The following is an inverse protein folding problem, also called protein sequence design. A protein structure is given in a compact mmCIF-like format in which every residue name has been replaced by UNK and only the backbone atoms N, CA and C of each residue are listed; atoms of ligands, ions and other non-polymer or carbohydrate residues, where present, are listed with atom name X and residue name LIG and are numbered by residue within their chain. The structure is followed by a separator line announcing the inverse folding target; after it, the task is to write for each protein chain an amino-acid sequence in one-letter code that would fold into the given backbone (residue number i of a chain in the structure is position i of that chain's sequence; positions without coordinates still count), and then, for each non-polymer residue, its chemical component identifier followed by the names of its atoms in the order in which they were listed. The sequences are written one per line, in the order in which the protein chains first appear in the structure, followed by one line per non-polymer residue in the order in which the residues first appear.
data_IF_284763885081
#
_entry.id   IF_284763885081
#
_cell.length_a   1.000
_cell.length_b   1.000
_cell.length_c   1.000
_cell.angle_alpha   90.00
_cell.angle_beta   90.00
_cell.angle_gamma   90.00
#
_symmetry.space_group_name_H-M   'P 1'
#
loop_
_entity.id
_entity.type
_entity.pdbx_description
1 polymer ?
#
# COMPACT_ATOMS: atom_id res chain seq x y z
N UNK A 1 -47.88 4.42 -15.77
CA UNK A 1 -47.25 5.32 -15.16
C UNK A 1 -45.90 5.51 -15.08
N UNK A 2 -45.27 5.73 -15.97
CA UNK A 2 -43.97 6.03 -16.67
C UNK A 2 -42.91 4.67 -16.43
N UNK A 3 -42.96 3.64 -17.63
CA UNK A 3 -42.29 3.25 -17.98
C UNK A 3 -40.40 3.44 -17.91
N UNK A 4 -39.50 2.74 -17.44
CA UNK A 4 -38.62 2.56 -17.50
C UNK A 4 -37.68 2.41 -19.00
N UNK A 5 -37.87 3.46 -20.03
CA UNK A 5 -37.08 3.21 -21.00
C UNK A 5 -35.80 3.65 -20.56
N UNK A 6 -35.10 3.16 -21.26
CA UNK A 6 -33.67 2.72 -21.44
C UNK A 6 -33.07 4.02 -22.03
N UNK A 7 -32.21 4.68 -21.04
CA UNK A 7 -31.00 5.47 -21.72
C UNK A 7 -30.35 4.35 -22.25
N UNK A 8 -30.25 3.82 -22.99
CA UNK A 8 -29.38 3.48 -24.12
C UNK A 8 -28.41 4.76 -24.74
N UNK A 9 -28.01 5.78 -23.99
CA UNK A 9 -27.09 7.00 -24.69
C UNK A 9 -25.82 5.82 -25.93
N UNK A 10 -26.29 6.58 -27.12
CA UNK A 10 -25.59 5.74 -28.00
C UNK A 10 -23.78 5.73 -27.49
N UNK A 11 -23.27 4.83 -28.05
CA UNK A 11 -21.81 4.81 -27.50
C UNK A 11 -21.08 5.35 -28.58
N UNK A 12 -21.83 5.95 -29.58
CA UNK A 12 -20.80 6.79 -30.72
C UNK A 12 -20.77 8.41 -30.26
N UNK A 13 -21.33 8.57 -29.25
CA UNK A 13 -21.14 10.17 -29.14
C UNK A 13 -20.26 10.93 -29.39
N UNK A 14 -19.32 11.48 -29.70
CA UNK A 14 -17.92 12.09 -30.01
C UNK A 14 -17.59 12.72 -28.46
N UNK A 15 -18.81 13.79 -27.94
CA UNK A 15 -18.54 14.73 -26.75
C UNK A 15 -18.34 13.25 -25.32
N UNK A 16 -19.01 12.25 -25.89
CA UNK A 16 -18.90 11.04 -24.54
C UNK A 16 -17.37 10.62 -24.19
N UNK A 17 -16.74 10.37 -25.95
CA UNK A 17 -15.33 9.52 -25.83
C UNK A 17 -14.27 10.50 -25.15
N UNK A 18 -14.70 12.03 -25.17
CA UNK A 18 -13.45 13.69 -24.95
C UNK A 18 -13.84 13.20 -23.38
N UNK A 19 -15.21 13.14 -22.86
CA UNK A 19 -15.34 13.35 -21.76
C UNK A 19 -14.24 12.43 -20.92
N UNK A 20 -14.79 10.60 -20.91
CA UNK A 20 -13.76 9.85 -20.08
C UNK A 20 -12.12 9.80 -20.51
N UNK A 21 -11.65 10.01 -21.84
CA UNK A 21 -10.31 10.63 -22.12
C UNK A 21 -9.99 11.85 -21.10
N UNK A 22 -10.63 13.04 -20.92
CA UNK A 22 -10.24 14.35 -19.99
C UNK A 22 -10.07 13.15 -18.44
N UNK A 23 -11.35 12.63 -17.96
CA UNK A 23 -11.00 11.85 -16.27
C UNK A 23 -9.99 10.81 -16.53
N UNK A 24 -9.84 10.40 -17.64
CA UNK A 24 -8.51 9.22 -17.28
C UNK A 24 -7.07 10.14 -17.50
N UNK A 25 -7.09 11.38 -18.32
CA UNK A 25 -5.92 12.12 -17.95
C UNK A 25 -5.80 12.69 -16.64
N UNK A 26 -6.86 13.26 -16.29
CA UNK A 26 -7.21 13.97 -15.10
C UNK A 26 -6.76 12.44 -13.57
N UNK A 27 -7.18 11.88 -13.46
CA UNK A 27 -6.43 10.68 -12.60
C UNK A 27 -5.11 10.06 -13.10
N UNK A 28 -4.82 10.62 -14.22
CA UNK A 28 -3.40 10.08 -14.37
C UNK A 28 -2.60 11.19 -13.86
N UNK A 29 -2.85 12.43 -13.77
CA UNK A 29 -2.19 13.28 -13.47
C UNK A 29 -2.14 13.41 -11.60
N UNK A 30 -3.16 12.97 -11.11
CA UNK A 30 -3.13 12.58 -9.86
C UNK A 30 -1.92 11.98 -9.47
N UNK A 31 -2.05 10.74 -9.77
CA UNK A 31 -0.93 9.43 -9.96
C UNK A 31 -0.03 10.15 -9.85
N UNK A 32 0.40 10.81 -10.88
CA UNK A 32 1.97 11.03 -10.97
C UNK A 32 2.61 12.77 -10.16
N UNK A 33 1.66 13.33 -9.61
CA UNK A 33 1.38 13.98 -8.67
C UNK A 33 2.11 13.50 -7.07
N UNK A 34 0.72 11.89 -6.68
CA UNK A 34 1.22 11.61 -5.24
C UNK A 34 2.43 11.06 -5.31
N UNK A 35 2.82 9.91 -6.59
CA UNK A 35 4.58 9.85 -6.67
C UNK A 35 5.71 10.68 -6.70
N UNK A 36 5.66 11.87 -7.46
CA UNK A 36 6.25 13.35 -6.73
C UNK A 36 6.23 13.57 -5.60
N UNK A 37 4.71 14.17 -4.60
CA UNK A 37 5.02 14.26 -3.41
C UNK A 37 5.63 13.04 -2.86
N UNK A 38 5.04 11.88 -2.83
CA UNK A 38 6.01 10.92 -1.89
C UNK A 38 7.50 10.79 -1.93
N UNK A 39 8.00 11.42 -2.63
CA UNK A 39 9.49 11.61 -2.77
C UNK A 39 10.02 12.79 -1.73
N UNK A 40 8.88 13.76 -1.09
CA UNK A 40 9.24 14.61 0.07
C UNK A 40 9.06 13.86 1.16
N UNK A 41 9.18 12.83 1.46
CA UNK A 41 8.68 12.23 2.91
C UNK A 41 10.80 11.75 3.31
N UNK A 42 10.26 11.87 4.26
CA UNK A 42 11.91 11.06 5.10
C UNK A 42 12.43 10.02 4.42
N UNK A 43 12.08 9.20 5.17
CA UNK A 43 11.95 7.92 4.16
C UNK A 43 11.13 6.66 3.70
N UNK A 44 11.82 5.99 2.55
CA UNK A 44 11.12 5.01 2.43
C UNK A 44 9.83 4.83 2.81
N UNK A 45 9.63 4.09 4.04
CA UNK A 45 8.42 4.10 4.61
C UNK A 45 7.40 4.72 5.26
N UNK A 46 8.16 6.00 4.82
CA UNK A 46 7.08 7.24 5.30
C UNK A 46 5.95 7.52 3.25
N UNK A 47 7.20 7.04 2.62
CA UNK A 47 6.60 7.52 1.17
C UNK A 47 5.96 6.51 0.64
N UNK A 48 6.00 5.10 1.59
CA UNK A 48 5.29 4.10 1.05
C UNK A 48 3.78 4.07 1.76
N UNK A 49 4.07 4.55 3.16
CA UNK A 49 2.47 4.71 3.72
C UNK A 49 1.93 5.90 2.99
N UNK A 50 2.16 7.22 2.57
CA UNK A 50 1.75 8.10 1.98
C UNK A 50 1.46 7.77 0.61
N UNK A 51 1.79 7.12 0.17
CA UNK A 51 1.23 6.25 -1.48
C UNK A 51 -0.01 5.15 -0.95
N UNK A 52 -0.05 4.35 0.41
CA UNK A 52 -0.49 3.55 0.47
C UNK A 52 -1.97 3.92 0.98
N UNK A 53 -1.96 5.03 1.86
CA UNK A 53 -2.90 5.90 2.02
C UNK A 53 -4.01 6.44 0.92
N UNK A 54 -3.74 7.43 -0.19
CA UNK A 54 -3.51 8.26 -0.84
C UNK A 54 -4.59 7.12 -1.73
N UNK A 55 -3.67 6.13 -2.24
CA UNK A 55 -4.37 5.11 -3.12
C UNK A 55 -5.68 4.61 -2.18
N UNK A 56 -5.50 4.08 -1.10
CA UNK A 56 -6.96 3.77 -0.44
C UNK A 56 -8.22 4.75 0.05
N UNK A 57 -7.95 6.34 -0.33
CA UNK A 57 -8.76 7.06 0.04
C UNK A 57 -9.46 7.12 -1.54
N UNK A 58 -8.58 6.98 -2.49
CA UNK A 58 -9.03 7.23 -3.96
C UNK A 58 -10.07 5.87 -4.45
N UNK A 59 -9.57 4.59 -3.90
CA UNK A 59 -10.64 3.49 -4.01
C UNK A 59 -11.85 3.11 -3.26
N UNK A 60 -11.59 4.16 -2.02
CA UNK A 60 -13.03 4.11 -1.08
C UNK A 60 -13.97 5.12 -1.78
N UNK A 61 -13.33 6.38 -2.30
CA UNK A 61 -14.12 7.16 -2.78
C UNK A 61 -15.04 7.31 -3.96
N UNK A 62 -13.61 6.32 -5.04
CA UNK A 62 -14.46 5.89 -6.11
C UNK A 62 -15.44 4.92 -6.08
N UNK A 63 -15.00 3.69 -5.39
CA UNK A 63 -16.37 2.25 -5.64
C UNK A 63 -17.45 2.42 -5.11
N UNK A 64 -18.05 1.92 -6.01
CA UNK A 64 -19.78 2.27 -6.15
C UNK A 64 -20.11 3.48 -6.53
N UNK A 65 -19.14 4.54 -7.27
CA UNK A 65 -19.57 5.65 -7.88
C UNK A 65 -20.05 5.48 -9.00
N UNK A 66 -20.58 6.53 -9.60
CA UNK A 66 -20.70 6.16 -11.29
C UNK A 66 -19.33 6.20 -12.40
N UNK A 67 -18.64 7.39 -11.23
CA UNK A 67 -17.13 7.76 -11.81
C UNK A 67 -16.76 6.50 -11.58
N UNK A 68 -16.51 5.50 -10.82
CA UNK A 68 -15.73 4.24 -10.40
C UNK A 68 -16.37 3.68 -11.57
N UNK A 69 -17.61 3.35 -11.51
CA UNK A 69 -17.69 2.51 -13.03
C UNK A 69 -17.19 3.06 -14.39
N UNK A 70 -17.08 3.98 -14.34
CA UNK A 70 -16.75 4.78 -15.79
C UNK A 70 -15.10 4.24 -16.15
N UNK A 71 -14.08 4.54 -14.81
CA UNK A 71 -13.25 4.22 -14.89
C UNK A 71 -12.89 2.70 -14.82
N UNK A 72 -13.85 1.88 -14.42
CA UNK A 72 -13.54 0.25 -14.52
C UNK A 72 -12.87 -0.66 -13.41
N UNK A 73 -13.62 -1.79 -13.37
CA UNK A 73 -13.52 -2.48 -12.52
C UNK A 73 -12.35 -2.89 -11.92
N UNK A 74 -11.33 -3.18 -13.05
CA UNK A 74 -10.20 -3.47 -13.06
C UNK A 74 -8.62 -2.26 -12.75
N UNK A 75 -9.35 -0.89 -12.91
CA UNK A 75 -8.53 0.29 -12.34
C UNK A 75 -8.12 0.11 -10.76
N UNK A 76 -9.97 0.16 -10.44
CA UNK A 76 -9.92 -0.02 -9.39
C UNK A 76 -9.85 -1.31 -8.24
N UNK A 77 -9.64 -1.99 -8.80
CA UNK A 77 -8.51 -3.57 -8.02
C UNK A 77 -7.49 -3.26 -8.50
N UNK A 78 -6.86 -2.76 -9.37
CA UNK A 78 -5.39 -2.27 -9.27
C UNK A 78 -4.79 -1.85 -8.31
N UNK A 79 -5.82 -0.62 -8.13
CA UNK A 79 -5.47 0.56 -6.76
C UNK A 79 -5.62 -0.32 -5.66
N UNK A 80 -6.25 -1.35 -5.47
CA UNK A 80 -6.53 -2.17 -3.87
C UNK A 80 -5.08 -2.98 -3.95
N UNK A 81 -4.79 -3.51 -4.93
CA UNK A 81 -3.75 -4.18 -5.42
C UNK A 81 -1.95 -3.35 -4.70
N UNK A 82 -1.84 -2.17 -5.80
CA UNK A 82 -0.78 -1.41 -5.09
C UNK A 82 -1.09 -1.13 -3.62
N UNK A 83 -2.27 -0.90 -2.91
CA UNK A 83 -2.11 -0.20 -1.71
C UNK A 83 -1.71 -1.49 -0.59
N UNK A 84 -2.09 -3.09 -0.83
CA UNK A 84 -2.05 -3.72 -0.38
C UNK A 84 -0.16 -3.99 -0.56
N UNK A 85 0.28 -4.17 -1.37
CA UNK A 85 1.85 -4.01 -1.74
C UNK A 85 2.55 -2.65 -1.38
N UNK A 86 2.13 -1.56 -1.09
CA UNK A 86 2.97 -1.06 -0.45
C UNK A 86 2.63 -0.74 1.21
N UNK A 87 1.67 -1.55 1.92
CA UNK A 87 1.67 -1.87 2.82
C UNK A 87 2.24 -2.97 3.17
N UNK A 88 2.69 -3.92 2.53
CA UNK A 88 3.50 -4.99 3.07
C UNK A 88 4.98 -4.30 3.22
N UNK A 89 5.19 -3.66 2.16
CA UNK A 89 6.94 -3.25 2.43
C UNK A 89 6.88 -1.92 3.42
N UNK A 90 6.08 -1.40 3.53
CA UNK A 90 5.99 -0.37 4.53
C UNK A 90 6.36 -1.08 6.06
N UNK A 91 5.15 -2.62 6.40
CA UNK A 91 5.60 -3.19 7.47
C UNK A 91 6.84 -4.21 7.42
N UNK A 92 7.35 -4.73 6.17
CA UNK A 92 8.42 -5.51 5.78
C UNK A 92 9.84 -4.37 6.28
N UNK A 93 10.23 -3.31 5.87
CA UNK A 93 11.00 -2.63 5.68
C UNK A 93 11.09 -1.37 7.04
N UNK A 94 9.74 -1.93 7.84
CA UNK A 94 9.36 -0.76 9.67
C UNK A 94 9.85 -2.16 10.62
N UNK A 95 8.46 -2.56 11.01
CA UNK A 95 8.63 -3.69 12.20
C UNK A 95 9.26 -4.80 12.22
N UNK A 96 9.11 -5.29 10.37
CA UNK A 96 9.37 -6.64 10.09
C UNK A 96 10.98 -6.92 10.16
N UNK A 97 11.89 -5.62 10.58
CA UNK A 97 13.25 -6.04 10.67
C UNK A 97 13.28 -6.17 12.24
N UNK A 98 12.49 -5.56 13.15
CA UNK A 98 12.77 -5.59 14.37
C UNK A 98 13.18 -6.74 15.04
N UNK A 99 12.18 -8.13 15.09
CA UNK A 99 12.53 -9.23 15.49
C UNK A 99 14.01 -9.91 15.16
N UNK A 100 14.61 -9.65 14.10
CA UNK A 100 15.60 -10.16 13.80
C UNK A 100 16.78 -9.85 14.12
N UNK A 101 16.95 -8.41 15.30
CA UNK A 101 17.63 -8.07 16.50
C UNK A 101 17.99 -9.08 18.01
N UNK A 102 16.89 -9.30 17.87
CA UNK A 102 16.55 -11.10 18.43
C UNK A 102 17.49 -12.18 18.64
N UNK A 103 17.75 -12.71 16.81
CA UNK A 103 18.02 -13.96 16.81
C UNK A 103 19.16 -14.00 16.94
N UNK A 104 19.63 -15.67 16.69
CA UNK A 104 20.32 -15.98 17.94
C UNK A 104 21.95 -16.36 16.45
N UNK A 105 21.44 -16.13 15.37
CA UNK A 105 22.53 -16.79 14.66
C UNK A 105 23.90 -15.68 14.73
N UNK A 106 25.13 -16.05 15.46
CA UNK A 106 26.09 -15.69 15.44
C UNK A 106 26.78 -15.39 16.94
N UNK A 107 27.75 -16.41 16.90
CA UNK A 107 28.51 -16.49 18.65
C UNK A 107 28.20 -17.24 19.93
N UNK A 108 27.59 -17.91 19.73
CA UNK A 108 27.54 -18.14 21.43
C UNK A 108 28.58 -19.72 21.40
N UNK A 109 29.85 -19.34 21.22
CA UNK A 109 30.68 -20.21 22.10
C UNK A 109 31.82 -19.46 22.99
N UNK A 110 30.84 -19.91 24.20
CA UNK A 110 32.20 -19.60 25.44
C UNK A 110 31.31 -18.36 26.25
N UNK A 111 31.35 -18.92 27.27
CA UNK A 111 30.98 -18.49 28.66
C UNK A 111 29.89 -17.80 29.14
N UNK A 112 29.31 -18.51 30.05
CA UNK A 112 27.95 -17.93 30.83
C UNK A 112 27.63 -16.54 31.13
N UNK A 113 28.84 -16.16 31.24
CA UNK A 113 29.27 -14.55 31.76
C UNK A 113 28.99 -14.00 30.62
N UNK A 114 29.32 -14.33 29.42
CA UNK A 114 29.25 -13.65 28.62
C UNK A 114 28.13 -13.32 27.59
N UNK A 115 27.41 -14.57 28.07
CA UNK A 115 26.06 -15.15 26.81
C UNK A 115 24.69 -13.93 28.12
N UNK A 116 24.84 -13.94 29.32
CA UNK A 116 23.69 -13.01 29.69
C UNK A 116 24.48 -11.28 29.32
N UNK A 117 25.23 -11.01 29.46
CA UNK A 117 25.61 -9.62 28.56
C UNK A 117 25.67 -9.55 27.32
N UNK A 118 25.88 -10.79 26.53
CA UNK A 118 24.72 -10.37 25.24
C UNK A 118 23.99 -10.30 24.88
N UNK A 119 22.61 -10.81 25.97
CA UNK A 119 21.96 -11.27 25.91
C UNK A 119 21.00 -9.47 25.93
N UNK A 120 21.63 -9.19 27.43
CA UNK A 120 21.19 -7.77 27.98
C UNK A 120 21.05 -6.72 26.68
N UNK A 121 22.77 -6.71 26.33
CA UNK A 121 23.24 -6.02 24.69
C UNK A 121 21.93 -6.15 23.32
N UNK A 122 21.52 -7.13 23.42
CA UNK A 122 20.57 -7.38 22.02
C UNK A 122 19.13 -6.47 22.68
N UNK A 123 18.88 -7.25 23.55
CA UNK A 123 17.35 -6.53 24.49
C UNK A 123 17.85 -4.99 24.42
N UNK A 124 19.07 -4.73 24.86
CA UNK A 124 19.21 -2.79 25.00
C UNK A 124 18.78 -2.14 23.14
N UNK A 125 19.35 -3.17 22.08
CA UNK A 125 19.15 -2.68 20.95
C UNK A 125 17.79 -3.01 20.31
N UNK A 126 17.35 -3.93 20.98
CA UNK A 126 15.94 -3.98 19.97
C UNK A 126 14.66 -3.01 20.81
N UNK A 127 15.11 -2.87 22.00
CA UNK A 127 13.82 -1.69 22.65
C UNK A 127 14.59 -0.02 22.08
N UNK A 128 15.95 0.16 22.02
CA UNK A 128 16.33 1.32 21.07
C UNK A 128 15.25 1.40 19.74
N UNK A 129 15.34 0.15 19.05
CA UNK A 129 14.47 0.28 18.33
C UNK A 129 13.13 0.51 17.89
N UNK A 130 12.53 -0.20 18.35
CA UNK A 130 11.05 -0.08 18.42
C UNK A 130 10.68 1.15 19.06
N UNK A 131 11.22 1.87 20.04
CA UNK A 131 11.01 3.40 20.70
C UNK A 131 11.40 4.36 19.51
N UNK A 132 12.63 4.16 18.77
CA UNK A 132 12.57 4.85 17.61
C UNK A 132 11.37 4.56 16.13
N UNK A 133 11.56 3.60 16.46
CA UNK A 133 10.13 3.41 14.95
C UNK A 133 8.60 3.99 15.64
N UNK A 134 8.37 3.56 16.80
CA UNK A 134 6.84 4.14 17.87
C UNK A 134 7.46 5.34 17.58
N UNK A 135 8.39 6.56 18.02
CA UNK A 135 8.40 7.66 17.74
C UNK A 135 8.46 8.37 16.25
N UNK A 136 8.80 7.10 15.23
CA UNK A 136 8.73 7.40 14.17
C UNK A 136 6.93 7.51 13.30
N UNK A 137 6.71 6.39 13.72
CA UNK A 137 5.46 6.18 13.00
C UNK A 137 4.06 6.39 13.73
N UNK A 138 4.03 7.22 15.00
CA UNK A 138 3.25 7.36 16.18
C UNK A 138 2.43 8.55 15.69
N UNK A 139 2.80 9.14 15.03
CA UNK A 139 2.86 11.01 14.24
C UNK A 139 1.96 10.94 13.26
N UNK A 140 1.89 9.72 12.54
CA UNK A 140 1.37 9.01 11.13
C UNK A 140 -0.34 8.74 11.26
N UNK A 141 -0.77 10.08 10.36
CA UNK A 141 -2.35 9.88 10.27
C UNK A 141 -2.87 8.66 9.20
N UNK A 142 -2.98 7.38 10.09
CA UNK A 142 -3.97 6.65 9.16
C UNK A 142 -5.19 7.21 9.16
N UNK A 143 -6.06 7.77 7.84
CA UNK A 143 -6.91 8.55 7.76
C UNK A 143 -8.06 7.25 7.99
N UNK A 144 -7.74 5.94 8.00
CA UNK A 144 -9.14 5.33 7.94
C UNK A 144 -8.74 3.93 9.27
N UNK A 145 -10.27 3.77 9.65
CA UNK A 145 -10.03 2.37 10.73
C UNK A 145 -10.17 1.53 10.42
N UNK A 146 -10.15 0.93 9.28
CA UNK A 146 -10.46 -0.81 8.84
C UNK A 146 -8.89 -0.62 8.63
N UNK A 147 -8.27 0.34 7.89
CA UNK A 147 -6.98 0.02 7.56
C UNK A 147 -6.10 0.42 8.85
N UNK A 148 -5.91 1.00 9.67
CA UNK A 148 -5.55 1.28 10.96
C UNK A 148 -6.20 -0.54 11.56
N UNK A 149 -6.81 -0.70 11.64
CA UNK A 149 -6.59 -1.65 12.25
C UNK A 149 -6.11 -3.07 11.75
N UNK A 150 -6.31 -2.88 10.27
CA UNK A 150 -5.06 -4.08 9.56
C UNK A 150 -3.46 -3.48 9.49
N UNK A 151 -3.35 -2.72 9.62
CA UNK A 151 -2.05 -1.80 10.36
C UNK A 151 -1.20 -2.49 11.18
N UNK A 152 -2.09 -1.83 12.23
CA UNK A 152 -1.89 -1.66 13.79
C UNK A 152 -2.01 -3.13 14.54
N UNK A 153 -3.00 -3.91 13.77
CA UNK A 153 -3.53 -5.04 14.62
C UNK A 153 -2.37 -5.91 13.90
N UNK A 154 -1.48 -7.11 14.51
CA UNK A 154 -0.86 -8.20 13.69
C UNK A 154 -2.28 -9.02 13.46
N UNK A 155 -2.89 -9.88 12.31
CA UNK A 155 -3.55 -10.78 11.94
C UNK A 155 -2.52 -11.86 12.83
N UNK A 156 -3.31 -12.72 13.55
CA UNK A 156 -3.09 -13.84 13.92
C UNK A 156 -2.83 -14.49 12.58
N UNK A 157 -1.63 -14.58 12.79
CA UNK A 157 -1.10 -15.70 11.35
C UNK A 157 -1.66 -17.28 11.64
N UNK A 158 -2.67 -17.33 11.19
CA UNK A 158 -3.59 -18.54 10.88
C UNK A 158 -2.48 -19.36 9.98
N UNK A 159 -1.79 -20.73 9.97
CA UNK A 159 -1.08 -21.27 9.21
C UNK A 159 -1.58 -20.92 7.58
N UNK A 160 -0.85 -20.45 6.75
CA UNK A 160 -1.33 -19.76 5.53
C UNK A 160 0.06 -18.74 5.32
N UNK A 161 0.73 -19.65 4.43
CA UNK A 161 2.00 -18.94 3.84
C UNK A 161 1.31 -18.02 2.53
N UNK A 162 1.16 -16.85 3.30
CA UNK A 162 0.27 -15.53 2.50
C UNK A 162 1.27 -14.62 1.75
N UNK A 163 1.99 -15.87 0.64
CA UNK A 163 2.24 -15.05 -0.55
C UNK A 163 2.95 -13.67 -0.59
N UNK A 164 4.00 -13.39 -0.28
CA UNK A 164 5.09 -12.23 0.08
C UNK A 164 5.77 -12.71 -1.18
N UNK A 165 6.57 -13.68 -1.50
CA UNK A 165 7.38 -13.80 -2.69
C UNK A 165 6.66 -13.21 -3.77
N UNK A 166 5.60 -13.78 -3.96
CA UNK A 166 4.96 -14.12 -5.59
C UNK A 166 4.33 -12.50 -5.60
N UNK A 167 3.96 -11.86 -4.70
CA UNK A 167 3.59 -9.80 -4.92
C UNK A 167 5.32 -9.17 -5.22
N UNK A 168 5.54 -9.97 -4.45
CA UNK A 168 7.50 -9.01 -4.56
C UNK A 168 7.79 -9.59 -6.12
N UNK A 169 7.58 -10.48 -6.41
CA UNK A 169 7.92 -10.74 -7.84
C UNK A 169 6.81 -10.38 -9.21
N UNK A 170 5.69 -10.20 -8.75
CA UNK A 170 4.49 -9.70 -9.45
C UNK A 170 4.79 -8.41 -9.83
N UNK A 171 5.33 -7.09 -8.52
CA UNK A 171 5.49 -6.12 -9.34
C UNK A 171 6.62 -6.04 -9.58
N UNK A 172 7.95 -6.67 -9.17
CA UNK A 172 9.82 -6.58 -9.75
C UNK A 172 9.23 -7.18 -11.57
N UNK A 173 8.66 -7.71 -11.76
CA UNK A 173 8.50 -8.12 -12.80
C UNK A 173 7.16 -7.21 -13.85
N UNK A 174 7.01 -6.12 -13.47
CA UNK A 174 6.72 -5.01 -14.04
C UNK A 174 4.96 -5.23 -13.80
N UNK A 175 4.30 -5.34 -13.08
CA UNK A 175 2.62 -4.89 -12.78
C UNK A 175 3.02 -3.32 -13.07
N UNK A 176 2.31 -3.44 -14.10
CA UNK A 176 1.43 -2.07 -14.51
C UNK A 176 1.17 -0.73 -13.71
N UNK A 177 1.77 0.51 -13.62
CA UNK A 177 1.75 1.27 -12.76
C UNK A 177 0.03 1.90 -13.41
N UNK A 178 -0.91 2.01 -12.82
CA UNK A 178 -2.52 1.90 -13.37
C UNK A 178 -2.75 3.64 -13.67
N UNK A 179 -1.46 3.98 -13.12
CA UNK A 179 -1.49 5.66 -14.00
C UNK A 179 -0.50 5.93 -15.09
N UNK A 180 -0.16 4.84 -15.50
CA UNK A 180 0.89 4.92 -16.88
C UNK A 180 0.28 4.36 -18.27
N UNK A 181 -0.84 3.40 -17.79
CA UNK A 181 -1.78 2.85 -18.70
C UNK A 181 -2.86 3.51 -18.71
N UNK A 182 -3.40 4.05 -19.94
CA UNK A 182 -4.87 4.54 -20.16
C UNK A 182 -5.31 2.97 -20.66
N UNK A 183 -6.80 2.15 -20.41
CA UNK A 183 -7.51 1.61 -21.44
C UNK A 183 -7.80 2.11 -22.58
N UNK A 184 -7.29 1.46 -23.59
CA UNK A 184 -7.15 1.52 -24.86
C UNK A 184 -8.73 1.78 -24.86
N UNK A 185 -10.03 2.72 -24.86
CA UNK A 185 -11.01 2.28 -25.31
C UNK A 185 -11.17 1.93 -26.58
N UNK A 186 -11.58 1.31 -27.25
CA UNK A 186 -11.95 0.48 -28.04
C UNK A 186 -13.68 1.04 -28.51
#
# INVERSE_FOLDING_TARGET
MYSVEELSCCDSCPGRHSFISTIWENMKAIGLNLETWSKACEDVVCSHAFLMNNLWQIYKHLKGTKLGNLLGDTWLRENDQYKEYYSTICLRESWGKLPALLNREGQLSGRRATARDLVKKRLKFFSEAVDNMYKKQSHWIILDKDLHEKTCQPKRVSHGSFKMRHLNEKFDNGVMNPYRNSPTVK
#
